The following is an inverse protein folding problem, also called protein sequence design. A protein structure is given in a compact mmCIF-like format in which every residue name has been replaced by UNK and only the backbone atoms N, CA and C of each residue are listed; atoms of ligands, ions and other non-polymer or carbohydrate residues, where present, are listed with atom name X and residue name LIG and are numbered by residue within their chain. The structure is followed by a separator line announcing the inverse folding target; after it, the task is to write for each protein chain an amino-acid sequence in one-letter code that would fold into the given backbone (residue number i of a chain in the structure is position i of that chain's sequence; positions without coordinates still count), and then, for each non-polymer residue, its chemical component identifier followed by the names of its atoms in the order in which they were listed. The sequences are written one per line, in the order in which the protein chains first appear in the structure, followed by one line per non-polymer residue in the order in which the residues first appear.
data_IF_142016462904
#
_entry.id   IF_142016462904
#
_cell.length_a   1.000
_cell.length_b   1.000
_cell.length_c   1.000
_cell.angle_alpha   90.00
_cell.angle_beta   90.00
_cell.angle_gamma   90.00
#
_symmetry.space_group_name_H-M   'P 1'
#
loop_
_entity.id
_entity.type
_entity.pdbx_description
1 polymer ?
#
# COMPACT_ATOMS: atom_id res chain seq x y z
N UNK A 1 10.15 4.86 -1.24
CA UNK A 1 9.88 3.29 -0.52
C UNK A 1 11.24 2.56 0.23
N UNK A 2 11.19 2.10 1.71
CA UNK A 2 12.32 1.50 2.03
C UNK A 2 12.32 -0.41 1.90
N UNK A 3 13.15 -1.35 1.91
CA UNK A 3 13.20 -2.29 1.49
C UNK A 3 12.85 -2.80 2.84
N UNK A 4 13.04 -2.38 4.29
CA UNK A 4 12.57 -2.84 5.68
C UNK A 4 10.68 -3.14 4.80
N UNK A 5 10.21 -2.20 4.58
CA UNK A 5 9.04 -2.38 4.09
C UNK A 5 8.67 -3.50 3.25
N UNK A 6 9.40 -3.30 2.56
CA UNK A 6 8.94 -4.76 1.38
C UNK A 6 8.75 -5.95 2.13
N UNK A 7 9.95 -6.35 2.89
CA UNK A 7 10.70 -7.63 3.41
C UNK A 7 9.36 -7.46 4.62
N UNK A 8 9.26 -6.74 4.94
CA UNK A 8 7.69 -6.98 6.27
C UNK A 8 6.41 -7.16 5.82
N UNK A 9 6.47 -7.02 4.59
CA UNK A 9 5.47 -7.37 3.20
C UNK A 9 5.56 -7.77 2.12
N UNK A 10 5.99 -9.40 2.58
CA UNK A 10 7.33 -9.36 1.21
C UNK A 10 5.57 -10.20 0.10
N UNK A 11 5.09 -11.10 0.92
CA UNK A 11 3.68 -11.66 0.06
C UNK A 11 3.05 -10.30 -0.66
N UNK A 12 2.74 -9.04 0.08
CA UNK A 12 1.92 -7.99 -0.59
C UNK A 12 2.64 -7.00 -1.72
N UNK A 13 3.90 -7.50 -2.01
CA UNK A 13 4.80 -7.07 -2.97
C UNK A 13 4.81 -8.04 -4.02
N UNK A 14 3.96 -9.56 -3.98
CA UNK A 14 4.17 -9.87 -4.98
C UNK A 14 3.74 -9.69 -6.28
N UNK A 15 2.77 -9.68 -6.45
CA UNK A 15 2.09 -8.99 -7.65
C UNK A 15 2.69 -7.94 -8.57
N UNK A 16 2.92 -6.57 -7.64
CA UNK A 16 4.15 -5.75 -7.66
C UNK A 16 5.27 -5.77 -8.46
N UNK A 17 5.82 -6.80 -7.60
CA UNK A 17 7.13 -7.49 -8.27
C UNK A 17 7.24 -8.11 -9.66
N UNK A 18 6.30 -8.84 -9.66
CA UNK A 18 6.31 -10.05 -10.88
C UNK A 18 5.39 -8.79 -12.24
N UNK A 19 4.92 -7.75 -12.00
CA UNK A 19 4.45 -6.59 -13.04
C UNK A 19 5.61 -5.93 -13.29
N UNK A 20 6.87 -5.89 -11.87
CA UNK A 20 7.92 -5.12 -12.40
C UNK A 20 8.78 -6.04 -13.50
N UNK A 21 9.37 -7.88 -13.18
CA UNK A 21 9.56 -8.22 -13.33
C UNK A 21 9.15 -9.69 -13.48
N UNK A 22 8.58 -9.91 -14.90
CA UNK A 22 7.15 -10.95 -15.40
C UNK A 22 7.73 -12.22 -15.65
N UNK A 23 9.60 -12.46 -15.88
CA UNK A 23 10.12 -13.64 -15.93
C UNK A 23 10.43 -14.54 -13.57
N UNK A 24 9.98 -13.39 -13.38
CA UNK A 24 10.03 -14.15 -11.93
C UNK A 24 8.46 -15.12 -11.62
N UNK A 25 8.75 -16.01 -10.73
CA UNK A 25 7.90 -17.11 -10.47
C UNK A 25 7.80 -17.02 -8.89
N UNK A 26 6.24 -16.65 -8.36
CA UNK A 26 5.37 -16.75 -6.87
C UNK A 26 6.34 -17.44 -6.06
N UNK A 27 6.81 -18.52 -6.24
CA UNK A 27 7.27 -19.34 -5.96
C UNK A 27 8.58 -19.54 -5.43
N UNK A 28 9.57 -18.86 -6.45
CA UNK A 28 11.19 -18.07 -6.16
C UNK A 28 11.16 -17.10 -5.09
N UNK A 29 9.59 -16.26 -5.15
CA UNK A 29 9.32 -15.34 -4.28
C UNK A 29 9.35 -15.94 -2.82
N UNK A 30 8.70 -16.94 -2.56
CA UNK A 30 8.32 -17.38 -1.49
C UNK A 30 9.39 -18.39 -0.77
N UNK A 31 9.99 -18.66 -1.93
CA UNK A 31 11.42 -18.99 -1.04
C UNK A 31 12.57 -18.15 -0.33
N UNK A 32 12.50 -16.49 -0.80
CA UNK A 32 13.37 -15.09 -0.56
C UNK A 32 12.98 -15.09 0.57
N UNK A 33 11.85 -15.09 1.03
CA UNK A 33 11.34 -14.51 2.48
C UNK A 33 11.63 -13.10 2.44
N UNK A 34 11.54 -12.20 1.38
CA UNK A 34 12.10 -10.83 1.96
C UNK A 34 13.65 -10.76 2.06
N UNK A 35 14.44 -11.96 1.62
CA UNK A 35 16.32 -11.35 1.27
C UNK A 35 16.17 -10.81 0.53
N UNK A 36 17.14 -9.83 0.56
CA UNK A 36 16.98 -8.64 -0.27
C UNK A 36 18.56 -8.83 -1.06
N UNK A 37 19.56 -10.33 -0.52
CA UNK A 37 20.33 -10.40 -1.51
C UNK A 37 20.21 -11.72 -2.55
N UNK A 38 19.49 -12.71 -1.95
CA UNK A 38 18.30 -13.52 -2.22
C UNK A 38 17.76 -12.90 -3.61
N UNK A 39 16.86 -12.06 -3.27
CA UNK A 39 16.07 -11.37 -4.65
C UNK A 39 17.09 -10.75 -5.57
N UNK A 40 18.03 -9.97 -5.11
CA UNK A 40 18.62 -9.01 -6.01
C UNK A 40 19.82 -10.44 -6.97
N UNK A 41 19.94 -11.85 -6.27
CA UNK A 41 20.54 -12.63 -7.22
C UNK A 41 19.62 -13.57 -7.95
N UNK A 42 18.48 -13.85 -7.27
CA UNK A 42 17.84 -14.11 -8.57
C UNK A 42 16.91 -13.02 -9.91
N UNK A 43 16.73 -11.84 -9.48
CA UNK A 43 16.58 -10.71 -10.54
C UNK A 43 17.66 -11.30 -11.46
N UNK A 44 19.20 -11.01 -10.91
CA UNK A 44 20.86 -11.13 -11.92
C UNK A 44 20.50 -12.17 -12.56
N UNK A 45 19.53 -13.63 -11.93
CA UNK A 45 20.03 -14.83 -12.53
C UNK A 45 18.88 -14.92 -13.81
N UNK A 46 17.40 -15.02 -13.55
CA UNK A 46 16.28 -14.40 -14.30
C UNK A 46 16.43 -13.55 -15.56
N UNK A 47 17.02 -12.42 -15.13
CA UNK A 47 17.29 -10.91 -16.43
C UNK A 47 18.42 -11.40 -16.87
N UNK A 48 19.58 -12.34 -16.62
CA UNK A 48 20.66 -12.47 -17.36
C UNK A 48 21.36 -10.86 -16.88
N UNK A 49 21.42 -10.31 -16.19
CA UNK A 49 21.83 -9.00 -15.83
C UNK A 49 23.06 -9.48 -14.88
N UNK A 50 24.02 -8.40 -15.04
CA UNK A 50 24.69 -8.02 -14.22
C UNK A 50 24.43 -7.75 -12.17
N UNK A 51 25.09 -8.16 -11.60
CA UNK A 51 24.39 -7.80 -9.81
C UNK A 51 24.77 -6.18 -9.79
N UNK A 52 25.18 -5.51 -10.19
CA UNK A 52 25.45 -4.29 -10.34
C UNK A 52 23.72 -3.76 -10.88
N UNK A 53 23.51 -3.85 -11.94
CA UNK A 53 22.20 -3.75 -13.14
C UNK A 53 21.17 -4.36 -11.95
N UNK A 54 20.79 -5.14 -11.62
CA UNK A 54 20.11 -5.22 -10.09
C UNK A 54 19.64 -4.51 -9.53
N UNK A 55 21.07 -4.08 -8.88
CA UNK A 55 20.73 -2.82 -7.82
C UNK A 55 20.35 -1.78 -8.11
N UNK A 56 20.91 -1.50 -9.30
CA UNK A 56 20.25 0.04 -9.63
C UNK A 56 18.29 -0.58 -10.23
N UNK A 57 18.39 -1.23 -10.54
CA UNK A 57 16.99 -1.36 -11.40
C UNK A 57 16.11 -1.73 -10.13
N UNK A 58 16.15 -2.07 -8.55
CA UNK A 58 15.60 -2.46 -7.39
C UNK A 58 15.80 -1.35 -6.90
N UNK A 59 17.01 -0.47 -7.04
CA UNK A 59 16.75 0.97 -5.88
C UNK A 59 15.54 1.67 -6.65
N UNK A 60 15.80 2.14 -8.23
CA UNK A 60 15.07 2.29 -9.20
C UNK A 60 12.88 2.16 -8.74
N UNK A 61 12.90 0.50 -8.47
CA UNK A 61 11.61 0.22 -8.80
C UNK A 61 11.40 0.82 -6.74
N UNK A 62 12.48 0.84 -5.78
CA UNK A 62 12.35 0.81 -4.74
C UNK A 62 12.11 3.04 -4.05
N UNK A 63 12.63 3.51 -5.67
CA UNK A 63 11.88 5.23 -5.42
C UNK A 63 10.95 5.44 -6.63
N UNK A 64 10.12 4.78 -7.37
CA UNK A 64 9.35 4.86 -7.79
C UNK A 64 8.55 4.90 -7.04
N UNK A 65 6.90 5.06 -7.32
CA UNK A 65 5.64 5.41 -7.22
C UNK A 65 4.77 3.99 -6.63
N UNK A 66 4.74 3.39 -5.32
CA UNK A 66 4.29 2.39 -4.64
C UNK A 66 2.94 2.27 -5.23
N UNK A 67 3.06 0.82 -5.99
CA UNK A 67 1.33 0.21 -6.31
C UNK A 67 0.48 0.56 -6.00
N UNK A 68 -0.80 1.22 -6.72
CA UNK A 68 -2.02 1.49 -5.85
C UNK A 68 -2.54 0.21 -5.19
N UNK A 69 -2.21 -1.10 -5.42
CA UNK A 69 -2.72 -2.31 -4.51
C UNK A 69 -1.99 -2.04 -3.40
N UNK A 70 -0.75 -2.02 -3.14
CA UNK A 70 0.08 -2.32 -1.90
C UNK A 70 -0.82 -0.74 -1.34
N UNK A 71 -1.24 0.10 -1.48
CA UNK A 71 -1.58 0.98 -1.00
C UNK A 71 -3.01 1.04 -0.10
N UNK A 72 -3.82 -0.18 -0.76
CA UNK A 72 -5.40 -0.44 -0.63
C UNK A 72 -5.21 -2.07 0.22
N UNK A 73 -4.02 -2.30 0.79
CA UNK A 73 -3.90 -3.54 1.87
C UNK A 73 -3.67 -2.90 3.10
N UNK A 74 -4.12 -1.85 3.28
CA UNK A 74 -4.60 -0.82 4.37
C UNK A 74 -5.22 -1.62 5.45
N UNK A 75 -5.82 -2.51 4.78
CA UNK A 75 -6.97 -3.40 6.50
C UNK A 75 -5.63 -5.21 6.70
N UNK A 76 -4.27 -4.51 6.87
CA UNK A 76 -3.71 -5.35 7.86
C UNK A 76 -3.25 -4.24 8.89
N UNK A 77 -4.97 -4.29 9.89
CA UNK A 77 -4.96 -3.17 10.83
C UNK A 77 -4.01 -3.92 12.44
N UNK A 78 -3.06 -3.19 12.91
CA UNK A 78 -2.53 -2.76 14.23
C UNK A 78 -1.71 -1.69 14.52
N UNK A 79 -1.01 -0.86 13.52
CA UNK A 79 -0.43 -0.06 14.35
C UNK A 79 -0.59 1.49 13.53
N UNK A 80 -1.32 1.61 12.14
CA UNK A 80 -2.60 2.51 12.08
C UNK A 80 -3.27 4.10 12.59
N UNK A 81 -3.04 3.97 14.10
CA UNK A 81 -4.26 4.34 15.43
C UNK A 81 -3.78 5.66 15.30
N UNK A 82 -2.17 5.96 15.39
CA UNK A 82 -1.25 6.67 16.08
C UNK A 82 -1.29 8.22 15.47
N UNK A 83 -1.24 8.13 13.75
CA UNK A 83 -1.10 9.39 13.12
C UNK A 83 -2.63 10.11 12.52
N UNK A 84 -3.38 9.62 12.74
CA UNK A 84 -4.76 9.62 12.17
C UNK A 84 -5.44 10.91 12.49
N UNK A 85 -4.59 11.32 14.00
CA UNK A 85 -5.39 12.33 14.62
C UNK A 85 -4.94 13.58 14.45
N UNK A 86 -4.87 13.97 12.78
CA UNK A 86 -4.06 15.59 12.73
C UNK A 86 -4.59 15.99 11.25
N UNK A 87 -5.30 15.59 10.93
CA UNK A 87 -6.03 16.74 10.33
C UNK A 87 -7.59 16.56 10.35
N UNK A 88 -7.92 17.51 11.40
CA UNK A 88 -9.43 18.42 11.49
C UNK A 88 -9.22 19.58 10.80
N UNK A 89 -9.76 20.24 9.74
CA UNK A 89 -9.27 21.48 9.31
C UNK A 89 -10.70 22.11 10.78
N UNK A 90 -9.44 23.43 11.35
CA UNK A 90 -10.00 23.94 12.19
C UNK A 90 -11.35 24.47 11.54
N UNK A 91 -12.86 24.75 11.79
CA UNK A 91 -13.88 25.09 11.61
C UNK A 91 -15.48 24.98 10.49
N UNK A 92 -15.48 23.91 10.86
CA UNK A 92 -16.52 22.59 10.91
C UNK A 92 -17.53 22.30 11.61
N UNK A 93 -18.15 23.27 12.21
CA UNK A 93 -19.07 23.41 13.19
C UNK A 93 -20.05 22.32 12.34
N UNK A 94 -20.37 20.88 12.84
CA UNK A 94 -21.74 19.67 12.37
C UNK A 94 -22.87 20.23 12.50
N UNK A 95 -23.24 21.22 13.61
CA UNK A 95 -24.67 21.00 13.70
C UNK A 95 -25.37 22.12 13.04
N UNK A 96 -25.45 23.06 12.27
CA UNK A 96 -26.36 24.08 11.73
C UNK A 96 -27.41 23.84 10.24
N UNK A 97 -27.14 22.53 10.19
CA UNK A 97 -28.64 22.35 9.00
C UNK A 97 -29.67 21.26 9.15
N UNK A 98 -30.21 21.20 10.26
CA UNK A 98 -31.24 20.02 10.47
C UNK A 98 -32.48 21.37 10.39
N UNK A 99 -32.05 22.62 8.90
CA UNK A 99 -33.69 22.83 9.19
C UNK A 99 -34.37 23.04 8.03
N UNK A 100 -33.91 21.80 7.33
CA UNK A 100 -34.44 21.70 5.78
C UNK A 100 -35.06 21.08 5.62
N UNK A 101 -35.26 19.72 6.28
CA UNK A 101 -36.42 18.27 6.30
C UNK A 101 -37.62 18.22 6.75
N UNK A 102 -39.02 18.57 6.21
CA UNK A 102 -39.82 18.05 7.11
C UNK A 102 -40.75 19.19 7.68
N UNK A 103 -41.77 20.04 7.22
CA UNK A 103 -42.59 20.82 6.62
C UNK A 103 -43.93 19.91 6.20
N UNK A 104 -44.89 20.38 7.12
CA UNK A 104 -46.31 19.37 7.12
C UNK A 104 -46.12 17.73 7.71
N UNK A 105 -47.26 17.60 8.52
CA UNK A 105 -48.95 17.77 8.46
C UNK A 105 -49.15 17.83 10.33
N UNK A 106 -49.08 18.77 11.02
CA UNK A 106 -50.07 19.02 12.11
C UNK A 106 -51.60 18.25 12.14
N UNK A 107 -52.16 17.26 12.80
CA UNK A 107 -53.01 17.29 13.55
C UNK A 107 -53.90 16.55 14.11
N UNK A 108 -53.54 15.61 15.13
CA UNK A 108 -54.72 14.39 15.80
C UNK A 108 -55.12 15.00 16.69
N UNK A 109 -56.21 14.63 16.30
CA UNK A 109 -57.28 15.59 17.54
C UNK A 109 -57.55 14.72 18.85
N UNK A 110 -58.44 15.50 19.98
CA UNK A 110 -59.22 15.16 20.69
C UNK A 110 -59.62 16.76 21.15
#
# INVERSE_FOLDING_TARGET
MKWQHVAENWSAFYEAIIDRWPDLDEADLDEIDGDQRAFLKLISTTESVEMEEAKAELREWLMGEIPADVVMDEMHDNRSIMNSAKYVPEGEDEYDDDARFGDDDETDGD
#
